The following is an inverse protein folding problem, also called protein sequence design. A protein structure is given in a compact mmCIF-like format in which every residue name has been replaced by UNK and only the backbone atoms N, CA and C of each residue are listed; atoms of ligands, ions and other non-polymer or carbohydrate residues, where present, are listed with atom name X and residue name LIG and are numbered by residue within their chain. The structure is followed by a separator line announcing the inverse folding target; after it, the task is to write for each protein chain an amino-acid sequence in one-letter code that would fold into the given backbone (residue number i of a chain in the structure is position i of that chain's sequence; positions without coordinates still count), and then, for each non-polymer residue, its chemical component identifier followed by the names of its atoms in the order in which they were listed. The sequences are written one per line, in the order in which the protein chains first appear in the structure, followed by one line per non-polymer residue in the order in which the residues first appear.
data_IF_762237164407
#
_entry.id   IF_762237164407
#
_cell.length_a   1.000
_cell.length_b   1.000
_cell.length_c   1.000
_cell.angle_alpha   90.00
_cell.angle_beta   90.00
_cell.angle_gamma   90.00
#
_symmetry.space_group_name_H-M   'P 1'
#
loop_
_entity.id
_entity.type
_entity.pdbx_description
1 polymer ?
#
# COMPACT_ATOMS: atom_id res chain seq x y z
N UNK A 1 -52.38 46.46 13.20
CA UNK A 1 -51.03 46.97 13.38
C UNK A 1 -49.98 45.72 14.36
N UNK A 2 -48.85 45.51 14.65
CA UNK A 2 -48.20 44.65 15.46
C UNK A 2 -48.32 43.22 14.73
N UNK A 3 -46.62 43.03 14.38
CA UNK A 3 -45.30 42.67 14.05
C UNK A 3 -45.16 41.42 14.39
N UNK A 4 -43.51 40.86 14.13
CA UNK A 4 -43.14 40.02 14.81
C UNK A 4 -43.55 38.58 15.33
N UNK A 5 -42.77 37.54 15.66
CA UNK A 5 -41.47 37.29 14.93
C UNK A 5 -41.47 35.21 15.02
N UNK A 6 -40.93 34.41 14.51
CA UNK A 6 -39.66 33.86 14.11
C UNK A 6 -39.16 33.33 15.45
N UNK A 7 -39.22 31.61 14.71
CA UNK A 7 -38.34 30.82 15.51
C UNK A 7 -38.19 29.69 15.04
N UNK A 8 -37.15 29.24 14.10
CA UNK A 8 -36.32 28.39 13.88
C UNK A 8 -35.85 27.50 14.84
N UNK A 9 -36.37 25.99 14.91
CA UNK A 9 -35.33 24.83 15.49
C UNK A 9 -34.97 24.11 14.67
N UNK A 10 -33.47 24.31 14.57
CA UNK A 10 -32.53 23.27 14.32
C UNK A 10 -32.89 21.62 14.89
N UNK A 11 -33.09 20.96 13.95
CA UNK A 11 -33.28 19.56 14.71
C UNK A 11 -31.82 19.30 14.76
N UNK A 12 -30.80 18.58 15.62
CA UNK A 12 -29.43 18.56 15.64
C UNK A 12 -29.61 17.16 15.49
N UNK A 13 -28.75 16.94 14.20
CA UNK A 13 -28.25 16.17 13.88
C UNK A 13 -26.93 14.49 15.03
N UNK A 14 -28.05 13.99 15.11
CA UNK A 14 -27.53 13.18 16.17
C UNK A 14 -26.21 12.21 15.15
N UNK A 15 -25.04 12.19 15.08
CA UNK A 15 -24.04 11.51 14.31
C UNK A 15 -23.93 10.21 15.60
N UNK A 16 -24.11 9.15 15.09
CA UNK A 16 -24.05 7.85 15.79
C UNK A 16 -22.63 7.86 15.19
N UNK A 17 -21.34 7.74 16.61
CA UNK A 17 -20.14 7.62 16.61
C UNK A 17 -20.46 5.63 16.35
N UNK A 18 -20.01 5.61 15.37
CA UNK A 18 -19.91 3.72 15.44
C UNK A 18 -18.34 3.40 16.45
N UNK A 19 -18.60 2.60 17.65
CA UNK A 19 -17.51 1.98 18.11
C UNK A 19 -16.26 1.39 17.46
N UNK A 20 -15.06 2.28 17.61
CA UNK A 20 -14.16 1.30 16.36
C UNK A 20 -13.63 0.16 17.43
N UNK A 21 -14.11 -0.91 16.50
CA UNK A 21 -13.46 -2.30 17.59
C UNK A 21 -12.40 -2.37 17.07
N UNK A 22 -11.68 -2.60 18.59
CA UNK A 22 -10.48 -2.55 18.76
C UNK A 22 -9.86 -3.43 17.48
N UNK A 23 -8.95 -2.67 16.82
CA UNK A 23 -8.06 -3.54 15.33
C UNK A 23 -6.52 -3.77 16.67
N UNK A 24 -6.79 -5.39 16.72
CA UNK A 24 -5.16 -5.06 17.16
C UNK A 24 -4.01 -4.48 16.86
N UNK A 25 -3.30 -4.52 17.96
CA UNK A 25 -1.88 -2.86 17.56
C UNK A 25 -0.95 -4.28 16.71
N UNK A 26 -1.02 -3.64 15.59
CA UNK A 26 -0.27 -3.96 14.65
C UNK A 26 1.59 -4.55 14.81
N UNK A 27 1.42 -4.59 15.97
CA UNK A 27 2.90 -4.85 16.67
C UNK A 27 3.30 -6.50 16.25
N UNK A 28 2.49 -7.70 15.69
CA UNK A 28 2.74 -8.83 15.34
C UNK A 28 2.72 -8.96 13.77
N UNK A 29 3.26 -7.98 13.23
CA UNK A 29 3.91 -8.26 12.18
C UNK A 29 5.05 -8.46 11.43
N UNK A 30 5.14 -9.89 12.04
CA UNK A 30 6.69 -11.10 11.59
C UNK A 30 6.33 -11.80 10.57
N UNK A 31 5.78 -10.93 9.68
CA UNK A 31 5.19 -12.22 8.32
C UNK A 31 6.72 -12.30 7.65
N UNK A 32 6.49 -13.84 7.17
CA UNK A 32 7.97 -14.07 6.09
C UNK A 32 8.08 -13.04 5.38
N UNK A 33 9.34 -13.14 5.11
CA UNK A 33 10.31 -12.34 4.05
C UNK A 33 10.68 -13.42 2.94
N UNK A 34 10.62 -12.83 1.84
CA UNK A 34 11.12 -13.48 0.77
C UNK A 34 10.15 -15.09 0.05
N UNK A 35 9.17 -15.11 0.07
CA UNK A 35 7.90 -15.84 0.24
C UNK A 35 8.12 -16.48 -1.71
N UNK A 36 8.53 -15.27 -2.24
CA UNK A 36 8.90 -16.26 -3.67
C UNK A 36 10.50 -16.58 -3.39
N UNK A 37 10.45 -17.73 -4.12
CA UNK A 37 11.34 -18.67 -3.73
C UNK A 37 12.44 -18.36 -5.17
N UNK A 38 12.22 -18.11 -6.29
CA UNK A 38 12.82 -17.92 -7.43
C UNK A 38 12.04 -17.31 -8.86
N UNK A 39 12.76 -16.05 -9.48
CA UNK A 39 11.99 -15.34 -10.36
C UNK A 39 11.23 -16.35 -11.74
N UNK A 40 11.84 -17.27 -11.51
CA UNK A 40 11.25 -18.12 -12.41
C UNK A 40 9.79 -18.84 -12.46
N UNK A 41 9.11 -18.12 -11.04
CA UNK A 41 8.13 -19.09 -10.73
C UNK A 41 6.73 -17.31 -11.18
N UNK A 42 7.50 -16.61 -11.44
CA UNK A 42 6.89 -15.40 -12.06
C UNK A 42 7.03 -15.72 -13.58
N UNK A 43 7.99 -15.58 -13.72
CA UNK A 43 7.88 -16.20 -15.27
C UNK A 43 6.63 -17.45 -15.97
N UNK A 44 6.56 -17.77 -15.30
CA UNK A 44 5.42 -19.34 -14.83
C UNK A 44 3.96 -18.54 -15.29
N UNK A 45 3.86 -17.11 -15.24
CA UNK A 45 2.72 -16.87 -14.92
C UNK A 45 2.23 -16.76 -16.14
N UNK A 46 0.90 -16.92 -16.56
CA UNK A 46 0.42 -16.73 -17.85
C UNK A 46 -1.11 -16.09 -18.10
N UNK A 47 -0.84 -15.44 -19.03
CA UNK A 47 -1.82 -13.75 -19.46
C UNK A 47 -3.08 -14.71 -19.07
N UNK A 48 -4.03 -14.45 -17.97
CA UNK A 48 -5.63 -14.94 -17.85
C UNK A 48 -5.15 -16.03 -16.26
N UNK A 49 -4.34 -15.93 -15.93
CA UNK A 49 -3.85 -16.54 -14.27
C UNK A 49 -5.28 -15.97 -13.38
N UNK A 50 -5.93 -16.80 -12.32
CA UNK A 50 -7.03 -15.80 -12.22
C UNK A 50 -6.24 -15.42 -10.50
N UNK A 51 -5.01 -15.11 -10.13
CA UNK A 51 -4.20 -14.75 -9.47
C UNK A 51 -4.06 -13.52 -9.55
N UNK A 52 -4.32 -12.17 -8.69
CA UNK A 52 -4.15 -11.11 -8.97
C UNK A 52 -3.10 -10.16 -8.66
N UNK A 53 -2.37 -11.06 -7.32
CA UNK A 53 -1.26 -10.32 -6.93
C UNK A 53 -0.28 -11.65 -6.58
N UNK A 54 0.94 -11.27 -6.53
CA UNK A 54 1.73 -12.63 -5.92
C UNK A 54 2.45 -11.59 -4.28
N UNK A 55 2.30 -12.23 -3.11
CA UNK A 55 3.21 -11.50 -2.14
C UNK A 55 4.49 -12.23 -2.16
N UNK A 56 5.38 -11.41 -1.99
CA UNK A 56 6.92 -11.63 -1.52
C UNK A 56 7.03 -11.87 -0.32
N UNK A 57 6.38 -10.75 0.68
CA UNK A 57 6.44 -10.73 2.44
C UNK A 57 6.43 -9.43 2.58
N UNK A 58 6.72 -8.78 3.87
CA UNK A 58 6.46 -7.32 4.61
C UNK A 58 6.26 -6.29 3.66
N UNK A 59 5.04 -6.56 3.27
CA UNK A 59 4.32 -5.49 1.88
C UNK A 59 5.02 -5.09 0.99
N UNK A 60 5.36 -6.00 0.42
CA UNK A 60 6.05 -6.12 -1.05
C UNK A 60 5.66 -7.28 -1.65
N UNK A 61 4.71 -7.05 -3.03
CA UNK A 61 4.26 -8.07 -3.79
C UNK A 61 3.92 -7.29 -4.84
N UNK A 62 4.17 -8.80 -5.90
CA UNK A 62 4.22 -8.24 -7.25
C UNK A 62 2.37 -8.05 -8.04
N UNK A 63 2.01 -7.14 -8.81
CA UNK A 63 0.71 -6.74 -8.96
C UNK A 63 0.24 -7.35 -10.63
N UNK A 64 -0.14 -8.72 -10.86
CA UNK A 64 -0.33 -9.06 -12.07
C UNK A 64 -1.42 -8.25 -12.81
N UNK A 65 -1.10 -8.40 -14.39
CA UNK A 65 -1.16 -7.73 -15.06
C UNK A 65 -2.28 -6.71 -15.26
N UNK A 66 -1.23 -5.54 -15.02
CA UNK A 66 -1.56 -3.88 -14.49
C UNK A 66 -1.89 -3.04 -15.57
N UNK A 67 -1.37 -3.13 -17.11
CA UNK A 67 -1.09 -2.72 -17.95
C UNK A 67 -0.73 -3.28 -19.52
N UNK A 68 -1.96 -3.42 -20.16
CA UNK A 68 -1.25 -4.11 -21.19
C UNK A 68 -0.56 -5.65 -20.87
N UNK A 69 -1.12 -6.77 -19.66
CA UNK A 69 -0.52 -7.64 -19.53
C UNK A 69 0.98 -7.77 -18.41
N UNK A 70 1.34 -6.77 -18.42
CA UNK A 70 2.60 -6.42 -17.70
C UNK A 70 2.33 -6.15 -15.95
N UNK A 71 3.00 -6.81 -15.06
CA UNK A 71 3.53 -7.12 -13.94
C UNK A 71 4.33 -5.71 -12.89
N UNK A 72 3.67 -5.36 -12.41
CA UNK A 72 4.31 -4.19 -11.51
C UNK A 72 4.38 -4.73 -10.20
N UNK A 73 5.97 -4.24 -9.77
CA UNK A 73 6.03 -4.18 -8.20
C UNK A 73 5.73 -3.07 -7.10
N UNK A 74 4.62 -3.65 -5.76
CA UNK A 74 4.02 -2.37 -5.11
C UNK A 74 4.76 -3.21 -3.34
N UNK A 75 4.54 -1.82 -3.12
CA UNK A 75 5.18 -2.32 -1.86
C UNK A 75 4.49 -1.27 -0.58
N UNK A 76 3.49 -1.73 0.40
CA UNK A 76 2.55 -1.10 1.05
C UNK A 76 3.10 -0.73 2.67
N UNK A 77 3.09 0.08 2.61
CA UNK A 77 3.96 0.84 4.17
C UNK A 77 3.02 1.67 4.89
N UNK A 78 3.14 2.04 5.97
CA UNK A 78 1.99 2.50 7.13
C UNK A 78 3.62 3.90 7.17
N UNK A 79 2.82 5.50 7.14
CA UNK A 79 3.70 6.34 7.42
C UNK A 79 3.18 7.50 8.51
N UNK A 80 3.01 8.26 8.92
CA UNK A 80 2.15 9.18 10.17
C UNK A 80 0.71 8.32 10.55
N UNK A 81 0.44 7.43 10.40
CA UNK A 81 -0.79 6.84 10.47
C UNK A 81 -1.07 6.84 9.61
N UNK A 82 -0.63 7.09 8.26
CA UNK A 82 -1.50 6.39 7.01
C UNK A 82 -0.85 6.06 6.33
N UNK A 83 -1.67 4.65 5.47
CA UNK A 83 -1.25 3.62 4.71
C UNK A 83 -1.06 4.19 3.26
N UNK A 84 0.26 3.83 2.81
CA UNK A 84 0.58 4.43 1.15
C UNK A 84 0.75 3.12 0.75
N UNK A 85 1.44 3.30 -1.18
CA UNK A 85 1.66 1.89 -1.60
C UNK A 85 2.74 2.95 -2.25
N UNK A 86 3.82 2.24 -2.70
CA UNK A 86 4.92 2.53 -3.76
C UNK A 86 5.01 1.74 -4.84
N UNK A 87 5.29 2.19 -5.97
CA UNK A 87 5.39 1.49 -6.93
C UNK A 87 6.85 1.32 -7.35
N UNK A 88 7.44 0.37 -7.35
CA UNK A 88 8.89 -0.47 -7.46
C UNK A 88 9.33 -0.26 -8.73
N UNK A 89 8.66 -0.66 -9.65
CA UNK A 89 8.76 -0.65 -10.99
C UNK A 89 8.19 -1.88 -12.29
N UNK A 90 8.48 -2.23 -12.98
CA UNK A 90 7.76 -3.18 -13.74
C UNK A 90 8.42 -4.36 -13.90
N UNK A 91 7.75 -5.69 -13.66
CA UNK A 91 8.43 -6.50 -14.12
C UNK A 91 8.16 -7.15 -16.08
N UNK A 92 9.70 -7.50 -16.70
CA UNK A 92 10.96 -7.83 -16.04
C UNK A 92 12.23 -6.65 -15.86
N UNK A 93 11.77 -6.04 -16.43
CA UNK A 93 12.65 -4.57 -15.91
C UNK A 93 13.34 -4.24 -14.41
N UNK A 94 12.43 -4.47 -13.75
CA UNK A 94 12.94 -4.66 -11.83
C UNK A 94 12.89 -6.28 -11.76
N UNK A 95 14.15 -7.08 -12.07
CA UNK A 95 13.85 -8.55 -11.27
C UNK A 95 13.33 -8.80 -9.66
N UNK A 96 12.61 -9.74 -8.87
CA UNK A 96 12.78 -9.93 -7.85
C UNK A 96 13.88 -9.43 -6.84
N UNK A 97 15.20 -9.90 -7.25
CA UNK A 97 16.21 -8.97 -6.64
C UNK A 97 16.48 -7.92 -6.56
N UNK A 98 15.71 -6.41 -7.49
CA UNK A 98 16.25 -5.58 -7.53
C UNK A 98 15.03 -5.00 -6.07
N UNK A 99 13.86 -5.54 -6.66
CA UNK A 99 12.36 -5.47 -5.97
C UNK A 99 12.95 -5.48 -4.53
N UNK A 100 13.38 -6.20 -3.74
CA UNK A 100 13.42 -6.79 -2.50
C UNK A 100 14.69 -5.46 -2.31
N UNK A 101 15.71 -5.00 -2.88
CA UNK A 101 16.01 -4.23 -2.44
C UNK A 101 15.52 -2.86 -2.10
N UNK A 102 14.92 -2.94 -3.09
CA UNK A 102 14.36 -1.36 -3.09
C UNK A 102 13.61 -1.29 -1.83
N UNK A 103 12.61 -2.47 -1.44
CA UNK A 103 11.97 -2.54 -0.19
C UNK A 103 12.69 -2.30 0.67
N UNK A 104 13.82 -3.10 0.82
CA UNK A 104 14.31 -2.76 2.09
C UNK A 104 14.56 -1.90 2.41
N UNK A 105 15.58 -0.65 1.24
CA UNK A 105 15.91 1.08 1.30
C UNK A 105 14.86 1.87 1.30
N UNK A 106 13.68 1.77 1.13
CA UNK A 106 12.34 1.93 1.70
C UNK A 106 12.30 1.59 3.32
N UNK A 107 12.32 0.41 3.60
CA UNK A 107 12.19 0.60 5.02
C UNK A 107 12.70 0.73 5.80
N UNK A 108 14.52 1.10 5.48
CA UNK A 108 15.13 1.66 6.10
C UNK A 108 15.05 3.25 6.33
N UNK A 109 14.38 4.24 5.51
CA UNK A 109 14.03 5.44 5.29
C UNK A 109 12.93 5.30 6.29
N UNK A 110 11.70 4.44 6.22
CA UNK A 110 10.48 4.39 7.09
C UNK A 110 10.94 4.13 8.52
N UNK A 111 12.22 3.61 9.04
CA UNK A 111 12.62 3.61 9.81
C UNK A 111 13.60 4.75 10.43
N UNK A 112 13.88 5.73 9.98
CA UNK A 112 14.58 7.26 9.83
C UNK A 112 13.51 8.28 9.99
N UNK A 113 12.25 7.95 9.78
CA UNK A 113 10.81 8.26 9.56
C UNK A 113 10.69 9.76 8.54
N UNK A 114 11.68 9.02 7.16
CA UNK A 114 11.42 9.94 6.11
C UNK A 114 10.67 9.28 5.08
N UNK A 115 9.32 9.71 4.22
CA UNK A 115 8.97 9.15 3.61
C UNK A 115 9.87 8.55 1.81
N UNK A 116 9.43 7.21 1.79
CA UNK A 116 10.21 6.59 0.75
C UNK A 116 9.56 6.87 -0.66
N UNK A 117 8.64 7.41 -0.66
CA UNK A 117 8.22 8.01 -2.21
C UNK A 117 8.69 9.09 -2.88
N UNK A 118 9.43 9.73 -1.71
CA UNK A 118 10.44 10.90 -2.55
C UNK A 118 11.67 10.82 -2.83
N UNK A 119 11.96 9.81 -2.03
CA UNK A 119 13.84 8.90 -2.25
C UNK A 119 13.64 8.54 -3.62
N UNK A 120 12.23 7.66 -4.34
CA UNK A 120 12.46 7.37 -5.84
C UNK A 120 12.66 8.31 -6.67
N UNK A 121 12.01 9.59 -6.05
CA UNK A 121 11.99 10.84 -7.30
C UNK A 121 13.30 10.96 -7.61
N UNK A 122 14.42 11.05 -6.63
CA UNK A 122 16.04 11.31 -6.52
C UNK A 122 16.83 10.82 -7.62
N UNK A 123 16.58 9.49 -7.32
CA UNK A 123 17.23 7.70 -7.96
C UNK A 123 17.04 8.35 -9.44
N UNK A 124 16.10 8.45 -10.02
CA UNK A 124 15.49 8.47 -11.70
C UNK A 124 15.71 10.18 -12.29
N UNK A 125 16.71 10.83 -11.52
CA UNK A 125 16.90 12.64 -12.38
C UNK A 125 18.30 12.16 -12.99
#
# INVERSE_FOLDING_TARGET
AVTSAGFRSKVAVTSAVTPQSGRPSRESYCMARNLIATAKILDAIKPGDPRKRISDGDGLYLLLFVKGGAHGWRFDYAHGGKRKTLSLGTYPDTGLALARQKANDARKLLAEGTDPSDARKEEKA
#
